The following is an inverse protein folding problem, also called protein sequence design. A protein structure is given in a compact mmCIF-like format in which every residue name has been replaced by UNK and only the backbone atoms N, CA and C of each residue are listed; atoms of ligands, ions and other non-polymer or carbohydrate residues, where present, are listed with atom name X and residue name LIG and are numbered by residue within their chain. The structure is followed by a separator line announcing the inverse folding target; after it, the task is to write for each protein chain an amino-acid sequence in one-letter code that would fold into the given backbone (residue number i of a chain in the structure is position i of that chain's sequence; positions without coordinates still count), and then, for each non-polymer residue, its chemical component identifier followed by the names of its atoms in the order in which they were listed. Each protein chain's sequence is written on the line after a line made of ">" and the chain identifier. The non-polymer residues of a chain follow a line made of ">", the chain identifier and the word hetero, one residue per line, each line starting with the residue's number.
data_IF_923888817157
#
_entry.id   IF_923888817157
#
_cell.length_a   1.000
_cell.length_b   1.000
_cell.length_c   1.000
_cell.angle_alpha   90.00
_cell.angle_beta   90.00
_cell.angle_gamma   90.00
#
_symmetry.space_group_name_H-M   'P 1'
#
loop_
_entity.id
_entity.type
_entity.pdbx_description
1 polymer ?
#
# COMPACT_ATOMS: atom_id res chain seq x y z
N UNK A 1 -40.12 -70.03 -77.88
CA UNK A 1 -41.30 -69.59 -77.23
C UNK A 1 -40.37 -69.66 -75.77
N UNK A 2 -40.72 -68.79 -75.35
CA UNK A 2 -39.70 -68.81 -73.79
C UNK A 2 -41.48 -68.86 -72.61
N UNK A 3 -41.19 -70.26 -71.99
CA UNK A 3 -42.18 -70.61 -71.37
C UNK A 3 -42.28 -69.57 -69.87
N UNK A 4 -43.90 -69.37 -70.19
CA UNK A 4 -44.26 -68.71 -68.74
C UNK A 4 -43.87 -68.58 -67.84
N UNK A 5 -43.58 -69.92 -67.33
CA UNK A 5 -42.49 -70.07 -66.09
C UNK A 5 -41.49 -69.82 -65.94
N UNK A 6 -40.57 -69.75 -66.72
CA UNK A 6 -39.17 -69.31 -66.58
C UNK A 6 -39.02 -67.90 -66.94
N UNK A 7 -40.25 -66.83 -66.88
CA UNK A 7 -40.09 -65.42 -67.25
C UNK A 7 -40.55 -65.19 -65.74
N UNK A 8 -41.46 -65.88 -64.94
CA UNK A 8 -41.94 -65.74 -63.37
C UNK A 8 -41.17 -66.19 -62.77
N UNK A 9 -39.74 -67.10 -63.22
CA UNK A 9 -39.09 -67.61 -61.94
C UNK A 9 -37.84 -66.75 -62.42
N UNK A 10 -37.43 -66.04 -63.72
CA UNK A 10 -36.80 -64.62 -63.36
C UNK A 10 -37.02 -63.28 -62.44
N UNK A 11 -38.20 -62.92 -62.78
CA UNK A 11 -38.94 -62.17 -61.97
C UNK A 11 -39.07 -61.85 -60.25
N UNK A 12 -39.10 -63.65 -59.96
CA UNK A 12 -39.25 -63.90 -58.35
C UNK A 12 -37.76 -63.93 -57.98
N UNK A 13 -36.54 -64.77 -58.87
CA UNK A 13 -35.50 -64.52 -58.79
C UNK A 13 -35.15 -62.90 -58.25
N UNK A 14 -35.14 -61.91 -59.21
CA UNK A 14 -34.82 -60.68 -58.81
C UNK A 14 -35.28 -59.62 -58.25
N UNK A 15 -36.50 -60.19 -57.51
CA UNK A 15 -37.46 -59.72 -56.42
C UNK A 15 -36.93 -59.72 -55.16
N UNK A 16 -36.64 -61.45 -54.90
CA UNK A 16 -36.10 -62.20 -53.90
C UNK A 16 -34.39 -61.33 -53.89
N UNK A 17 -33.66 -61.26 -54.72
CA UNK A 17 -32.55 -60.29 -54.73
C UNK A 17 -32.26 -59.06 -54.33
N UNK A 18 -33.42 -58.24 -54.89
CA UNK A 18 -33.59 -56.74 -54.06
C UNK A 18 -34.02 -57.25 -52.85
N UNK A 19 -34.37 -58.07 -52.58
CA UNK A 19 -35.54 -57.91 -50.68
C UNK A 19 -34.45 -57.82 -50.08
N UNK A 20 -33.31 -59.13 -50.68
CA UNK A 20 -32.23 -59.46 -49.54
C UNK A 20 -30.82 -58.61 -49.50
N UNK A 21 -30.81 -57.44 -50.92
CA UNK A 21 -30.25 -56.49 -50.52
C UNK A 21 -30.60 -55.49 -50.29
N UNK A 22 -31.93 -54.83 -49.79
CA UNK A 22 -32.52 -53.83 -48.84
C UNK A 22 -32.59 -54.38 -47.69
N UNK A 23 -32.49 -55.93 -47.36
CA UNK A 23 -32.04 -55.94 -45.90
C UNK A 23 -31.02 -55.59 -45.30
N UNK A 24 -29.71 -56.38 -45.90
CA UNK A 24 -28.75 -56.02 -46.03
C UNK A 24 -27.88 -54.70 -45.65
N UNK A 25 -28.70 -53.75 -46.95
CA UNK A 25 -28.68 -52.47 -46.54
C UNK A 25 -29.01 -51.80 -45.20
N UNK A 26 -30.53 -52.06 -45.29
CA UNK A 26 -30.93 -51.86 -44.10
C UNK A 26 -30.47 -52.47 -42.41
N UNK A 27 -29.60 -53.52 -42.11
CA UNK A 27 -28.66 -53.67 -41.15
C UNK A 27 -27.16 -53.45 -41.16
N UNK A 28 -26.75 -52.66 -41.89
CA UNK A 28 -25.89 -51.72 -42.53
C UNK A 28 -26.11 -50.33 -41.92
N UNK A 29 -26.79 -49.94 -42.13
CA UNK A 29 -27.74 -48.82 -42.01
C UNK A 29 -27.97 -48.63 -40.77
N UNK A 30 -28.27 -49.95 -39.93
CA UNK A 30 -28.85 -49.76 -38.57
C UNK A 30 -27.27 -49.90 -37.20
N UNK A 31 -26.14 -50.29 -37.95
CA UNK A 31 -25.07 -50.85 -37.54
C UNK A 31 -24.22 -49.68 -37.68
N UNK A 32 -24.28 -48.18 -38.71
CA UNK A 32 -23.31 -47.36 -38.98
C UNK A 32 -24.68 -46.27 -37.50
N UNK A 33 -25.46 -45.84 -37.48
CA UNK A 33 -26.58 -45.68 -36.94
C UNK A 33 -25.83 -45.97 -34.86
N UNK A 34 -26.09 -47.46 -34.91
CA UNK A 34 -25.37 -47.47 -33.67
C UNK A 34 -23.93 -47.25 -32.97
N UNK A 35 -23.32 -46.84 -34.03
CA UNK A 35 -21.71 -46.86 -34.06
C UNK A 35 -21.42 -45.53 -33.84
N UNK A 36 -22.44 -44.75 -35.15
CA UNK A 36 -22.64 -43.11 -34.71
C UNK A 36 -23.00 -42.68 -33.39
N UNK A 37 -23.76 -43.31 -32.76
CA UNK A 37 -24.63 -43.21 -31.29
C UNK A 37 -23.90 -42.94 -30.35
N UNK A 38 -23.09 -44.44 -30.02
CA UNK A 38 -21.98 -44.53 -29.48
C UNK A 38 -20.58 -43.77 -29.22
N UNK A 39 -20.20 -43.15 -30.29
CA UNK A 39 -19.37 -42.45 -30.27
C UNK A 39 -19.57 -40.73 -30.02
N UNK A 40 -20.67 -40.25 -30.40
CA UNK A 40 -21.58 -39.41 -29.60
C UNK A 40 -21.41 -39.40 -28.21
N UNK A 41 -22.26 -40.44 -27.70
CA UNK A 41 -22.23 -40.59 -26.01
C UNK A 41 -20.53 -40.69 -25.53
N UNK A 42 -19.82 -41.43 -26.23
CA UNK A 42 -18.14 -41.24 -25.71
C UNK A 42 -17.84 -39.66 -25.70
N UNK A 43 -17.66 -38.85 -26.83
CA UNK A 43 -17.73 -37.78 -26.97
C UNK A 43 -18.14 -37.05 -25.68
N UNK A 44 -19.41 -36.79 -25.97
CA UNK A 44 -20.08 -35.87 -24.56
C UNK A 44 -19.89 -36.72 -23.61
N UNK A 45 -19.73 -37.80 -23.20
CA UNK A 45 -18.91 -38.24 -21.55
C UNK A 45 -17.66 -37.53 -21.58
N UNK A 46 -16.78 -37.56 -22.83
CA UNK A 46 -15.34 -37.08 -22.43
C UNK A 46 -15.49 -35.12 -22.40
N UNK A 47 -16.30 -34.64 -23.42
CA UNK A 47 -16.48 -33.42 -22.89
C UNK A 47 -16.81 -33.36 -21.48
N UNK A 48 -17.68 -34.05 -20.84
CA UNK A 48 -18.51 -33.39 -19.81
C UNK A 48 -17.31 -33.38 -18.74
N UNK A 49 -16.75 -34.56 -18.85
CA UNK A 49 -15.53 -34.95 -17.80
C UNK A 49 -14.58 -33.93 -18.52
N UNK A 50 -13.73 -33.54 -19.02
CA UNK A 50 -13.22 -32.39 -19.24
C UNK A 50 -13.41 -30.80 -18.50
N UNK A 51 -14.74 -30.87 -18.56
CA UNK A 51 -15.33 -29.53 -18.08
C UNK A 51 -15.72 -29.75 -16.81
N UNK A 52 -15.51 -30.85 -15.94
CA UNK A 52 -15.73 -31.09 -14.86
C UNK A 52 -14.09 -31.06 -13.96
N UNK A 53 -13.01 -31.17 -14.53
CA UNK A 53 -11.72 -31.18 -14.32
C UNK A 53 -11.06 -29.46 -14.53
N UNK A 54 -11.61 -28.74 -15.54
CA UNK A 54 -11.70 -27.76 -15.10
C UNK A 54 -11.89 -26.87 -14.32
N UNK A 55 -13.31 -26.96 -14.13
CA UNK A 55 -14.00 -26.41 -13.21
C UNK A 55 -13.35 -26.51 -11.85
N UNK A 56 -13.14 -27.48 -11.46
CA UNK A 56 -12.70 -28.09 -10.21
C UNK A 56 -10.57 -27.40 -9.95
N UNK A 57 -9.96 -27.44 -10.95
CA UNK A 57 -8.79 -26.50 -11.35
C UNK A 57 -8.83 -25.44 -11.32
N UNK A 58 -9.51 -24.67 -11.61
CA UNK A 58 -10.48 -23.16 -11.88
C UNK A 58 -10.65 -23.24 -10.13
N UNK A 59 -11.24 -23.52 -9.66
CA UNK A 59 -11.83 -23.18 -8.17
C UNK A 59 -10.31 -23.58 -7.37
N UNK A 60 -9.89 -24.48 -7.41
CA UNK A 60 -8.76 -24.75 -6.36
C UNK A 60 -7.73 -23.79 -7.00
N UNK A 61 -7.29 -22.89 -7.90
CA UNK A 61 -6.31 -21.78 -8.49
C UNK A 61 -7.16 -20.72 -7.28
N UNK A 62 -8.28 -19.91 -7.74
CA UNK A 62 -9.11 -19.13 -7.19
C UNK A 62 -8.86 -19.30 -5.52
N UNK A 63 -8.91 -20.68 -5.03
CA UNK A 63 -8.83 -20.64 -3.61
C UNK A 63 -7.01 -20.39 -3.40
N UNK A 64 -6.39 -21.19 -4.15
CA UNK A 64 -4.83 -20.57 -3.64
C UNK A 64 -4.11 -19.05 -3.71
N UNK A 65 -4.70 -18.57 -4.80
CA UNK A 65 -4.25 -17.22 -5.30
C UNK A 65 -4.82 -16.59 -3.95
N UNK A 66 -6.12 -16.59 -3.08
CA UNK A 66 -7.02 -15.81 -2.54
C UNK A 66 -6.03 -15.97 -1.09
N UNK A 67 -5.23 -17.13 -1.08
CA UNK A 67 -4.50 -17.59 0.13
C UNK A 67 -3.57 -16.74 0.36
N UNK A 68 -2.79 -16.57 -0.50
CA UNK A 68 -2.02 -16.41 -1.18
C UNK A 68 -1.99 -15.12 -0.97
N UNK A 69 -2.47 -13.95 -1.87
CA UNK A 69 -2.75 -12.64 -1.34
C UNK A 69 -3.07 -12.47 -0.18
N UNK A 70 -3.95 -13.09 1.09
CA UNK A 70 -3.75 -12.88 2.14
C UNK A 70 -2.32 -13.19 3.39
N UNK A 71 -1.86 -13.71 2.65
CA UNK A 71 -0.47 -14.28 3.52
C UNK A 71 0.74 -13.00 2.88
N UNK A 72 0.60 -12.86 1.62
CA UNK A 72 1.51 -11.56 1.13
C UNK A 72 1.25 -10.41 1.77
N UNK A 73 -0.53 -9.77 2.04
CA UNK A 73 -0.87 -8.83 2.74
C UNK A 73 -0.19 -8.90 4.12
N UNK A 74 -0.26 -9.92 4.98
CA UNK A 74 0.33 -10.38 5.99
C UNK A 74 1.54 -9.74 6.31
N UNK A 75 2.55 -10.24 5.57
CA UNK A 75 3.62 -10.40 5.18
C UNK A 75 4.41 -8.19 5.34
N UNK A 76 3.39 -7.66 4.06
CA UNK A 76 3.75 -6.79 4.06
C UNK A 76 3.39 -5.44 4.97
N UNK A 77 2.62 -5.86 5.30
CA UNK A 77 2.07 -5.32 6.92
C UNK A 77 3.05 -5.62 7.92
N UNK A 78 3.71 -6.37 8.00
CA UNK A 78 4.70 -7.19 8.95
C UNK A 78 5.88 -6.26 8.93
N UNK A 79 5.87 -6.52 7.86
CA UNK A 79 7.31 -5.58 6.95
C UNK A 79 7.08 -3.85 7.33
N UNK A 80 6.07 -3.36 7.03
CA UNK A 80 5.70 -1.96 6.69
C UNK A 80 5.62 -1.87 8.78
N UNK A 81 5.20 -2.75 9.57
CA UNK A 81 5.40 -2.49 10.67
C UNK A 81 6.63 -2.93 11.65
N UNK A 82 7.59 -2.99 10.50
CA UNK A 82 8.94 -3.44 11.29
C UNK A 82 10.28 -1.88 10.69
N UNK A 83 9.62 -1.67 9.42
CA UNK A 83 10.31 0.17 8.96
C UNK A 83 10.47 0.84 10.15
N UNK A 84 11.48 1.18 10.05
CA UNK A 84 11.75 2.71 11.33
C UNK A 84 11.65 3.93 10.26
N UNK A 85 11.61 3.65 9.02
CA UNK A 85 11.69 5.27 8.20
C UNK A 85 9.99 5.23 7.60
N UNK A 86 9.82 6.73 7.70
CA UNK A 86 8.90 6.92 6.53
C UNK A 86 8.67 6.80 5.16
N UNK A 87 7.67 6.28 4.21
CA UNK A 87 7.80 5.77 2.87
C UNK A 87 7.86 6.52 2.30
N UNK A 88 7.38 7.95 2.31
CA UNK A 88 7.75 9.26 1.68
C UNK A 88 8.41 9.95 1.49
N UNK A 89 8.94 10.16 2.61
CA UNK A 89 10.50 11.09 2.88
C UNK A 89 11.42 10.70 3.36
N UNK A 90 11.58 9.38 3.57
CA UNK A 90 12.66 8.49 4.17
C UNK A 90 13.26 8.53 4.97
N UNK A 91 13.04 10.00 6.18
CA UNK A 91 13.34 10.37 7.56
C UNK A 91 12.56 9.02 8.31
N UNK A 92 13.35 8.96 9.47
CA UNK A 92 12.41 8.52 10.70
C UNK A 92 11.30 8.37 10.15
N UNK A 93 10.07 7.15 11.01
CA UNK A 93 8.92 7.28 10.87
C UNK A 93 8.67 7.46 12.89
N UNK A 94 6.83 7.44 12.97
CA UNK A 94 6.81 7.82 14.29
C UNK A 94 7.20 6.89 15.41
N UNK A 95 6.99 5.24 14.75
CA UNK A 95 7.77 4.67 15.96
C UNK A 95 9.23 4.71 16.06
N UNK A 96 10.07 4.98 15.12
CA UNK A 96 11.40 5.43 15.52
C UNK A 96 12.11 6.20 16.15
N UNK A 97 10.64 7.66 16.05
CA UNK A 97 10.47 8.87 17.10
C UNK A 97 10.33 8.32 18.75
N UNK A 98 9.34 7.21 18.65
CA UNK A 98 8.90 6.90 20.39
C UNK A 98 10.15 6.36 21.04
N UNK A 99 11.13 4.76 20.44
CA UNK A 99 12.10 4.01 20.28
C UNK A 99 13.18 5.28 20.89
N UNK A 100 13.33 6.11 19.91
CA UNK A 100 14.11 6.72 20.20
C UNK A 100 14.47 7.88 21.19
N UNK A 101 13.19 8.71 21.44
CA UNK A 101 12.67 9.44 22.61
C UNK A 101 12.86 8.43 24.15
N UNK A 102 11.99 7.73 24.16
CA UNK A 102 12.22 6.53 25.51
C UNK A 102 14.29 6.42 25.74
N UNK A 103 14.72 5.93 24.50
CA UNK A 103 16.39 5.57 24.80
C UNK A 103 17.05 6.96 25.44
N UNK A 104 16.74 7.71 24.44
CA UNK A 104 17.41 9.20 24.87
C UNK A 104 17.04 9.58 26.49
N UNK A 105 15.85 10.08 26.59
CA UNK A 105 15.23 9.94 27.98
C UNK A 105 15.78 9.25 29.08
N UNK A 106 16.06 7.80 28.95
CA UNK A 106 16.73 6.78 30.00
C UNK A 106 17.93 7.36 29.71
N UNK A 107 18.90 7.99 28.88
CA UNK A 107 20.34 8.19 28.62
C UNK A 107 20.37 9.78 29.22
N UNK A 108 19.47 10.40 29.37
CA UNK A 108 19.37 12.03 29.99
C UNK A 108 19.55 11.69 31.65
N UNK A 109 18.53 10.73 32.20
CA UNK A 109 18.40 10.76 33.27
C UNK A 109 19.73 10.24 34.34
N UNK A 110 20.51 9.35 33.50
CA UNK A 110 21.84 8.95 33.77
C UNK A 110 23.10 10.05 33.81
N UNK A 111 22.88 10.53 32.77
CA UNK A 111 23.90 11.44 32.36
C UNK A 111 23.71 12.88 33.26
N UNK A 112 22.31 13.72 32.99
CA UNK A 112 21.85 14.65 33.88
C UNK A 112 22.04 15.71 32.32
N UNK A 113 22.15 15.56 31.07
CA UNK A 113 22.53 15.69 30.31
C UNK A 113 21.00 16.62 29.63
N UNK A 114 20.27 17.63 29.40
CA UNK A 114 19.38 18.26 28.70
C UNK A 114 18.66 16.94 27.27
N UNK A 115 17.97 17.16 26.93
CA UNK A 115 17.16 16.29 26.01
C UNK A 115 15.81 17.43 25.20
N UNK A 116 16.17 18.08 24.35
CA UNK A 116 15.27 18.73 23.84
C UNK A 116 14.55 18.54 22.61
N UNK A 117 13.07 18.34 22.43
CA UNK A 117 12.20 18.20 21.15
C UNK A 117 11.44 19.44 20.79
N UNK A 118 11.57 19.26 19.26
CA UNK A 118 10.91 20.28 18.81
C UNK A 118 9.53 19.84 17.89
N UNK A 119 8.36 20.25 17.94
CA UNK A 119 7.18 19.58 17.08
C UNK A 119 7.13 20.44 16.36
N UNK A 120 7.21 19.99 14.92
CA UNK A 120 6.88 21.31 13.72
C UNK A 120 5.24 20.81 12.70
N UNK A 121 4.76 21.96 12.22
CA UNK A 121 3.67 21.80 11.42
C UNK A 121 3.81 22.55 10.70
N UNK A 122 3.51 21.97 9.03
CA UNK A 122 3.56 23.02 7.61
C UNK A 122 2.25 23.88 7.77
N UNK A 123 2.66 25.16 7.54
CA UNK A 123 1.30 26.21 7.75
C UNK A 123 0.55 25.81 6.44
N UNK A 124 -0.80 25.80 6.68
CA UNK A 124 -1.73 25.71 5.74
C UNK A 124 -1.86 24.57 4.73
N UNK A 125 -1.41 23.46 5.45
CA UNK A 125 -0.85 22.20 4.21
C UNK A 125 -1.74 21.78 3.53
N UNK A 126 -3.40 21.65 4.65
CA UNK A 126 -4.67 21.44 3.66
C UNK A 126 -4.54 21.95 2.64
N UNK A 127 -4.52 23.86 2.77
CA UNK A 127 -5.23 24.61 1.65
C UNK A 127 -4.18 24.74 0.88
N UNK A 128 -2.51 24.27 0.70
CA UNK A 128 -1.57 23.80 0.24
C UNK A 128 -2.07 22.49 -0.98
N UNK A 129 -2.59 21.42 -0.54
CA UNK A 129 -3.23 20.05 -1.08
C UNK A 129 -4.35 20.57 -1.82
N UNK A 130 -5.48 21.47 -1.40
CA UNK A 130 -6.54 21.51 -2.14
C UNK A 130 -6.93 22.21 -3.13
N UNK A 131 -5.05 23.24 -3.66
CA UNK A 131 -4.80 23.95 -4.30
C UNK A 131 -4.22 23.44 -5.64
N UNK A 132 -3.20 22.71 -5.02
CA UNK A 132 -2.34 21.74 -5.85
C UNK A 132 -2.40 20.67 -6.25
N UNK A 133 -3.18 19.65 -5.55
CA UNK A 133 -3.41 18.23 -4.99
C UNK A 133 -2.36 17.61 -4.20
N UNK A 134 -2.35 16.25 -4.09
CA UNK A 134 -1.86 15.62 -3.08
C UNK A 134 -0.71 15.18 -3.87
N UNK A 135 -0.19 15.20 -4.95
CA UNK A 135 1.36 14.72 -5.50
C UNK A 135 1.94 15.90 -5.23
N UNK A 136 1.39 17.03 -5.50
CA UNK A 136 2.69 18.32 -5.22
C UNK A 136 2.52 18.08 -3.37
N UNK A 137 1.52 17.94 -2.77
CA UNK A 137 1.85 18.15 -1.54
C UNK A 137 2.94 16.51 -0.78
N UNK A 138 2.91 15.93 -1.51
CA UNK A 138 4.19 14.60 -1.20
C UNK A 138 5.56 14.94 -1.66
N UNK A 139 5.31 16.24 -2.53
CA UNK A 139 6.27 17.23 -3.38
C UNK A 139 7.06 17.94 -2.38
N UNK A 140 6.11 18.87 -1.56
CA UNK A 140 6.35 19.59 -0.76
C UNK A 140 6.99 18.83 0.88
N UNK A 141 5.87 17.86 1.03
CA UNK A 141 6.49 16.84 2.59
C UNK A 141 7.98 16.44 2.15
N UNK A 142 8.64 15.89 1.18
CA UNK A 142 9.85 15.77 0.83
C UNK A 142 10.91 16.88 0.83
N UNK A 143 10.43 18.15 0.00
CA UNK A 143 11.48 19.52 0.44
C UNK A 143 11.42 19.97 2.00
N UNK A 144 10.02 20.05 2.93
CA UNK A 144 10.42 19.66 3.76
C UNK A 144 11.54 19.41 5.33
N UNK A 145 11.05 17.69 4.66
CA UNK A 145 11.50 16.66 5.02
C UNK A 145 13.49 16.75 4.93
N UNK A 146 13.73 17.26 4.18
CA UNK A 146 15.63 17.15 3.30
C UNK A 146 16.05 18.51 3.91
N UNK A 147 14.95 20.03 4.33
CA UNK A 147 15.54 20.99 4.87
C UNK A 147 15.72 20.86 6.41
N UNK A 148 14.76 19.95 7.02
CA UNK A 148 14.60 19.65 8.43
C UNK A 148 16.24 18.73 8.93
N UNK A 149 16.14 17.40 7.53
CA UNK A 149 17.73 16.38 7.55
C UNK A 149 19.25 17.45 7.32
N UNK A 150 18.81 18.20 6.59
CA UNK A 150 20.08 19.14 6.29
C UNK A 150 20.42 19.92 7.97
N UNK A 151 19.54 20.78 8.02
CA UNK A 151 19.86 21.68 9.54
C UNK A 151 19.93 20.95 10.81
N UNK A 152 19.21 19.95 10.84
CA UNK A 152 19.56 18.75 11.72
C UNK A 152 20.97 17.72 11.61
N UNK A 153 22.00 18.28 11.29
CA UNK A 153 22.96 17.58 10.56
C UNK A 153 23.61 17.08 12.10
N UNK A 154 23.92 16.90 13.22
CA UNK A 154 24.38 16.12 13.83
C UNK A 154 23.82 14.59 13.98
N UNK A 155 24.94 13.38 13.91
CA UNK A 155 24.39 12.33 14.15
C UNK A 155 23.79 11.45 15.43
N UNK A 156 23.48 12.56 16.30
CA UNK A 156 22.53 12.12 17.45
C UNK A 156 21.58 12.82 17.33
N UNK A 157 21.10 13.90 16.29
CA UNK A 157 19.79 14.27 16.34
C UNK A 157 19.11 13.44 15.81
N UNK A 158 17.69 13.11 16.15
CA UNK A 158 16.76 12.57 14.99
C UNK A 158 15.50 13.36 14.38
N UNK A 159 15.69 13.20 13.22
CA UNK A 159 14.31 14.04 12.31
C UNK A 159 12.99 12.60 11.94
N UNK A 160 12.27 13.03 12.41
CA UNK A 160 11.06 11.94 12.23
C UNK A 160 9.78 12.77 11.27
N UNK A 161 9.13 12.12 10.56
CA UNK A 161 7.51 12.33 10.45
C UNK A 161 6.92 11.93 11.74
N UNK A 162 5.91 12.53 12.33
CA UNK A 162 5.38 12.47 13.50
C UNK A 162 4.10 11.69 12.72
N UNK A 163 3.24 12.73 12.34
CA UNK A 163 2.01 12.54 12.02
C UNK A 163 1.57 13.35 10.63
N UNK A 164 1.05 12.94 9.18
CA UNK A 164 0.62 13.66 8.46
C UNK A 164 1.50 14.84 7.84
N UNK A 165 1.29 15.71 7.92
CA UNK A 165 2.15 17.01 7.78
C UNK A 165 2.85 17.74 9.24
N UNK A 166 3.31 16.58 10.06
CA UNK A 166 3.70 17.24 11.39
C UNK A 166 5.08 16.43 11.67
N UNK A 167 5.89 17.06 11.89
CA UNK A 167 7.41 16.37 11.81
C UNK A 167 7.90 16.46 13.63
N UNK A 168 8.97 16.17 13.46
CA UNK A 168 9.83 15.95 15.15
C UNK A 168 11.26 15.90 15.03
N UNK A 169 11.83 16.77 16.00
CA UNK A 169 13.20 16.69 15.96
C UNK A 169 13.56 16.54 17.27
N UNK A 170 14.15 15.25 17.88
CA UNK A 170 14.78 14.95 19.03
C UNK A 170 16.47 15.07 19.10
N UNK A 171 16.89 16.13 19.94
CA UNK A 171 18.33 16.24 19.99
C UNK A 171 18.60 15.62 21.49
N UNK A 172 19.79 15.20 21.71
CA UNK A 172 20.37 14.86 22.72
C UNK A 172 21.63 16.04 23.39
N UNK A 173 21.55 15.81 24.61
CA UNK A 173 22.42 17.00 24.70
C UNK A 173 22.23 18.43 24.29
N UNK A 174 20.92 19.17 24.39
CA UNK A 174 20.50 19.92 23.68
C UNK A 174 19.81 21.05 24.60
N UNK A 175 20.26 22.04 24.77
CA UNK A 175 19.35 23.15 25.35
C UNK A 175 17.80 23.37 24.67
N UNK A 176 16.91 23.98 25.28
CA UNK A 176 15.43 24.69 24.75
C UNK A 176 16.32 26.02 23.81
N UNK A 177 17.47 26.77 24.24
CA UNK A 177 17.36 27.98 23.56
C UNK A 177 18.16 27.34 22.13
N UNK A 178 19.21 25.89 22.24
CA UNK A 178 19.81 25.34 21.20
C UNK A 178 18.82 25.04 20.37
N UNK A 179 17.63 24.34 20.86
CA UNK A 179 16.30 24.11 19.75
C UNK A 179 15.64 25.24 19.04
N UNK A 180 15.56 26.13 19.71
CA UNK A 180 14.58 27.03 19.43
C UNK A 180 15.57 27.82 17.89
N UNK A 181 16.96 28.18 18.29
CA UNK A 181 17.88 28.24 17.42
C UNK A 181 17.88 27.35 15.89
N UNK A 182 18.42 26.05 16.01
CA UNK A 182 17.92 24.84 15.10
C UNK A 182 16.59 25.05 14.51
N UNK A 183 15.60 25.26 15.39
CA UNK A 183 13.98 25.63 14.70
C UNK A 183 13.70 26.93 13.97
N UNK A 184 14.35 28.40 14.09
CA UNK A 184 14.51 29.14 13.25
C UNK A 184 15.58 29.37 12.14
N UNK A 185 16.49 28.50 12.22
CA UNK A 185 17.17 28.09 11.03
C UNK A 185 16.99 27.17 9.72
N UNK A 186 15.64 26.33 10.56
CA UNK A 186 15.05 25.77 9.67
C UNK A 186 13.53 26.11 9.15
N UNK A 187 13.30 27.65 9.88
CA UNK A 187 12.25 28.20 9.20
C UNK A 187 13.01 29.24 8.28
N UNK A 188 13.86 29.74 8.34
CA UNK A 188 14.81 30.14 7.17
C UNK A 188 15.39 29.72 6.15
N UNK A 189 16.02 28.27 6.28
CA UNK A 189 16.39 27.61 5.30
C UNK A 189 15.19 26.73 4.11
N UNK A 190 13.50 26.92 4.95
CA UNK A 190 12.58 26.49 4.15
C UNK A 190 12.31 27.85 3.25
N UNK A 191 12.19 29.54 4.31
CA UNK A 191 11.69 30.45 3.49
C UNK A 191 12.71 30.41 2.24
N UNK A 192 13.74 30.47 2.28
CA UNK A 192 15.21 30.30 1.11
C UNK A 192 14.99 29.45 -0.24
N UNK A 193 13.71 28.49 -0.01
CA UNK A 193 13.56 27.45 -1.34
C UNK A 193 12.55 28.14 -1.81
N UNK A 194 11.51 29.14 -1.09
CA UNK A 194 10.34 29.91 -1.80
C UNK A 194 9.50 29.13 -2.41
N UNK A 195 9.12 28.30 -2.20
CA UNK A 195 8.01 27.08 -2.05
C UNK A 195 6.66 27.90 -2.48
N UNK A 196 6.43 28.03 -3.84
CA UNK A 196 5.13 28.95 -4.02
C UNK A 196 3.94 28.39 -2.87
N UNK A 197 2.64 29.12 -2.21
CA UNK A 197 1.55 29.13 -1.75
C UNK A 197 0.82 29.96 -1.49
N UNK A 198 0.29 30.47 -2.81
CA UNK A 198 -0.81 31.44 -3.14
C UNK A 198 -1.88 31.64 -2.25
N UNK A 199 -2.33 30.34 -1.83
CA UNK A 199 -3.32 29.90 -0.27
C UNK A 199 -2.97 30.93 0.80
N UNK A 200 -1.73 31.05 1.16
CA UNK A 200 -0.60 31.02 2.10
C UNK A 200 -0.89 32.67 2.33
N UNK A 201 -0.93 33.40 4.10
CA UNK A 201 -0.67 34.81 3.82
C UNK A 201 1.04 35.32 3.50
N UNK A 202 1.38 34.57 3.35
CA UNK A 202 3.15 34.34 3.17
C UNK A 202 3.18 34.49 1.97
N UNK A 203 2.43 33.69 1.01
CA UNK A 203 2.66 33.50 -0.70
C UNK A 203 3.79 32.08 -0.52
N UNK A 204 4.96 31.57 0.75
CA UNK A 204 5.30 30.30 0.21
C UNK A 204 5.03 29.41 1.44
N UNK A 205 5.42 28.36 1.45
CA UNK A 205 5.34 27.35 2.30
C UNK A 205 6.51 27.92 4.00
N UNK A 206 5.80 27.80 4.71
CA UNK A 206 6.41 28.08 6.02
C UNK A 206 5.68 26.83 6.81
N UNK A 207 6.35 26.87 8.08
CA UNK A 207 6.42 26.70 9.21
C UNK A 207 6.19 26.31 10.71
N UNK A 208 5.82 26.46 11.82
CA UNK A 208 5.32 26.85 13.22
C UNK A 208 6.21 25.48 14.04
N UNK A 209 6.67 25.91 15.12
CA UNK A 209 7.39 24.76 15.90
C UNK A 209 6.91 25.48 17.06
N UNK A 210 6.61 24.28 17.71
CA UNK A 210 6.79 24.40 19.69
C UNK A 210 8.06 23.39 19.84
N UNK A 211 8.74 23.84 20.76
CA UNK A 211 10.24 23.71 21.58
C UNK A 211 9.95 23.23 22.91
N UNK A 212 10.61 22.12 23.58
CA UNK A 212 10.81 21.97 24.76
C UNK A 212 12.36 21.08 24.60
N UNK A 213 12.57 21.67 26.35
CA UNK A 213 13.72 20.68 26.43
C UNK A 213 13.58 20.69 28.45
N UNK A 214 14.27 19.19 28.33
CA UNK A 214 14.14 19.00 29.91
C UNK A 214 15.47 18.33 30.61
N UNK A 215 15.66 18.22 31.25
CA UNK A 215 16.62 16.78 32.08
C UNK A 215 15.87 15.78 32.49
N UNK A 216 15.85 14.19 32.24
CA UNK A 216 15.27 13.49 33.09
C UNK A 216 15.14 13.37 34.26
N UNK A 217 14.11 13.18 35.40
CA UNK A 217 14.62 13.07 36.85
C UNK A 217 13.31 11.84 36.71
N UNK A 218 13.80 11.07 38.21
CA UNK A 218 13.52 10.05 38.62
C UNK A 218 11.71 10.51 38.66
N UNK A 219 10.61 9.73 38.48
CA UNK A 219 9.32 9.82 38.09
C UNK A 219 8.65 10.97 37.42
N UNK A 220 9.73 11.45 36.44
CA UNK A 220 9.29 12.22 35.17
C UNK A 220 9.02 11.36 33.75
N UNK A 221 8.52 11.57 32.55
CA UNK A 221 8.44 10.46 31.54
C UNK A 221 8.53 11.41 30.04
N UNK A 222 9.11 10.87 29.20
CA UNK A 222 8.76 11.47 27.83
C UNK A 222 7.74 11.67 27.33
N UNK A 223 6.74 11.02 27.70
CA UNK A 223 5.50 11.82 27.25
C UNK A 223 5.49 13.42 28.04
N UNK A 224 5.73 13.92 29.09
CA UNK A 224 5.92 15.10 29.43
C UNK A 224 6.31 16.23 28.92
N UNK A 225 7.75 15.85 27.78
CA UNK A 225 8.01 16.20 27.22
C UNK A 225 7.47 16.68 25.88
N UNK A 226 6.92 15.56 25.32
CA UNK A 226 6.25 15.90 24.02
C UNK A 226 4.85 16.56 24.25
N UNK A 227 4.50 16.91 25.51
CA UNK A 227 3.05 17.29 25.79
C UNK A 227 3.55 18.80 25.73
N UNK A 228 4.97 19.00 26.67
CA UNK A 228 5.44 20.14 26.46
C UNK A 228 5.53 21.34 25.19
N UNK A 229 6.04 20.52 24.21
CA UNK A 229 6.65 20.90 22.56
C UNK A 229 5.25 20.72 22.39
N UNK A 230 4.26 19.86 22.30
CA UNK A 230 2.72 20.02 21.90
C UNK A 230 2.34 21.40 22.33
N UNK A 231 1.85 21.74 23.72
CA UNK A 231 1.52 22.98 24.07
C UNK A 231 2.17 24.46 23.44
N UNK A 232 3.65 24.28 23.24
CA UNK A 232 4.32 24.94 22.23
C UNK A 232 4.19 25.43 21.01
N UNK A 233 4.13 24.36 20.60
CA UNK A 233 3.05 24.04 18.85
C UNK A 233 1.84 24.14 18.84
N UNK A 234 0.52 24.52 19.75
CA UNK A 234 -0.64 25.08 19.82
C UNK A 234 -0.38 26.24 19.88
N UNK A 235 0.35 27.13 20.88
CA UNK A 235 0.30 28.67 20.95
C UNK A 235 1.23 28.93 19.75
N UNK A 236 2.08 28.47 19.09
CA UNK A 236 2.43 29.12 17.75
C UNK A 236 1.50 29.09 16.52
N UNK A 237 0.68 28.25 16.63
CA UNK A 237 -0.54 28.22 15.61
C UNK A 237 -1.41 29.28 15.95
N UNK A 238 -1.88 29.25 16.81
CA UNK A 238 -2.88 30.48 17.85
C UNK A 238 -2.45 31.66 18.29
N UNK A 239 -1.08 32.33 17.59
CA UNK A 239 -0.45 33.17 18.04
C UNK A 239 -0.22 33.57 16.27
N UNK A 240 -0.73 32.94 15.73
CA UNK A 240 -0.71 33.96 14.22
C UNK A 240 0.69 33.00 13.05
N UNK A 241 1.24 31.34 13.42
CA UNK A 241 2.13 30.42 12.68
C UNK A 241 3.17 31.47 12.46
N UNK A 242 4.16 30.29 11.18
CA UNK A 242 5.21 31.23 10.83
C UNK A 242 6.20 31.31 11.97
N UNK A 243 6.50 30.63 13.42
CA UNK A 243 6.98 31.20 14.33
C UNK A 243 7.46 30.05 14.82
N UNK A 244 8.84 30.06 15.93
CA UNK A 244 9.11 29.72 17.46
C UNK A 244 8.44 29.47 18.52
N UNK A 245 7.95 28.36 19.41
CA UNK A 245 7.44 28.92 20.80
C UNK A 245 8.27 28.41 21.52
N UNK A 246 8.68 28.42 23.09
CA UNK A 246 9.35 27.58 23.88
C UNK A 246 7.98 27.07 25.00
N UNK A 247 8.10 26.33 25.43
CA UNK A 247 7.12 25.76 25.91
C UNK A 247 7.57 26.18 27.55
#
# INVERSE_FOLDING_TARGET
>A
PTNVLTANAMQFGSALEMLLLALALADRFNQMRRERAAMQAELLATQKALIDTLRSSEQRLEEHVAERTLALEKANRRLKALSRTDGLTGIANRRRFDEVLASEWARSQRSGEPLALAMLDIDWFKAYNDHYGHLAGDDCLRSVAAVLSNCAARHTDLVARYDGEEFAIVAPGTTAAQMQALALEIQQSLAALALAHPTSPSGCVTLYAGVAAAVATPGTTPDSLVAAADQALYQAKATGRNRVVLA
#
